data_IF_593156989494
#
_entry.id   IF_593156989494
#
_cell.length_a   1.000
_cell.length_b   1.000
_cell.length_c   1.000
_cell.angle_alpha   90.00
_cell.angle_beta   90.00
_cell.angle_gamma   90.00
#
_symmetry.space_group_name_H-M   'P 1'
#
loop_
_entity.id
_entity.type
_entity.pdbx_description
1 polymer ?
#
# COMPACT_ATOMS: atom_id res chain seq x y z
N UNK A 1 34.29 -30.58 -8.99
CA UNK A 1 32.86 -29.96 -8.95
C UNK A 1 32.73 -29.51 -7.80
N UNK A 2 33.12 -28.13 -7.53
CA UNK A 2 32.97 -27.79 -5.84
C UNK A 2 31.49 -27.55 -5.35
N UNK A 3 30.71 -27.83 -4.19
CA UNK A 3 29.51 -27.35 -3.55
C UNK A 3 29.77 -26.22 -3.33
N UNK A 4 29.52 -25.08 -3.68
CA UNK A 4 29.50 -23.82 -3.03
C UNK A 4 28.30 -23.94 -1.73
N UNK A 5 28.46 -23.62 -0.69
CA UNK A 5 27.52 -24.20 0.70
C UNK A 5 26.91 -22.63 0.74
N UNK A 6 25.73 -21.93 0.58
CA UNK A 6 25.30 -21.43 1.13
C UNK A 6 24.83 -21.05 2.04
N UNK A 7 25.33 -19.77 2.37
CA UNK A 7 25.77 -19.21 4.09
C UNK A 7 23.69 -18.69 4.06
N UNK A 8 22.82 -19.58 5.01
CA UNK A 8 21.59 -19.05 5.52
C UNK A 8 21.85 -17.90 6.57
N UNK A 9 21.89 -16.53 6.26
CA UNK A 9 21.83 -15.96 7.13
C UNK A 9 20.42 -16.03 7.89
N UNK A 10 19.89 -16.59 8.68
CA UNK A 10 18.95 -16.72 9.40
C UNK A 10 19.11 -15.73 10.68
N UNK A 11 19.35 -14.75 10.86
CA UNK A 11 18.53 -13.49 12.04
C UNK A 11 16.79 -13.58 12.12
N UNK A 12 16.65 -14.58 13.82
CA UNK A 12 15.45 -14.11 13.66
C UNK A 12 15.21 -12.94 14.61
N UNK A 13 14.22 -12.13 14.77
CA UNK A 13 14.10 -10.76 14.72
C UNK A 13 13.60 -10.51 15.93
N UNK A 14 12.68 -11.60 16.74
CA UNK A 14 12.15 -11.68 18.16
C UNK A 14 13.03 -11.77 19.55
N UNK A 15 14.41 -11.60 19.30
CA UNK A 15 15.12 -11.30 20.66
C UNK A 15 14.72 -9.95 20.76
N UNK A 16 14.41 -9.69 22.21
CA UNK A 16 13.96 -8.37 22.48
C UNK A 16 15.78 -7.96 23.24
N UNK A 17 16.10 -7.05 22.62
CA UNK A 17 17.13 -6.21 23.05
C UNK A 17 16.78 -4.81 23.41
N UNK A 18 16.51 -4.52 24.14
CA UNK A 18 16.64 -3.36 25.26
C UNK A 18 17.92 -2.32 25.09
N UNK A 19 18.20 -2.12 24.10
CA UNK A 19 19.52 -1.23 24.25
C UNK A 19 19.15 0.48 23.89
N UNK A 20 18.97 1.07 25.11
CA UNK A 20 18.86 2.88 24.50
C UNK A 20 19.99 3.49 23.89
N UNK A 21 18.72 4.00 22.63
CA UNK A 21 19.39 5.04 21.84
C UNK A 21 19.83 6.29 22.44
N UNK A 22 21.45 6.35 22.16
CA UNK A 22 22.17 7.33 22.72
C UNK A 22 22.66 7.96 21.00
N UNK A 23 21.79 9.45 21.30
CA UNK A 23 22.02 10.25 20.01
C UNK A 23 23.56 10.00 19.86
N UNK A 24 24.28 10.35 18.43
CA UNK A 24 25.53 10.92 18.54
C UNK A 24 25.41 11.14 16.63
N UNK A 25 24.76 12.19 16.39
CA UNK A 25 25.46 12.60 15.02
C UNK A 25 26.73 12.96 15.00
N UNK A 26 27.78 12.30 14.31
CA UNK A 26 28.86 12.90 14.13
C UNK A 26 29.09 13.43 12.54
N UNK A 27 29.15 14.04 11.89
CA UNK A 27 30.04 14.89 11.01
C UNK A 27 31.19 15.26 10.11
N UNK A 28 31.94 13.73 10.20
CA UNK A 28 33.36 13.69 9.65
C UNK A 28 33.11 13.77 8.57
N UNK A 29 33.59 14.63 7.52
CA UNK A 29 33.88 14.37 6.21
C UNK A 29 35.47 14.19 5.69
N UNK A 30 36.03 13.46 5.92
CA UNK A 30 36.94 12.94 5.10
C UNK A 30 37.11 12.25 4.14
N UNK A 31 37.82 12.61 2.79
CA UNK A 31 37.48 12.39 1.62
C UNK A 31 38.68 11.24 1.14
N UNK A 32 38.75 9.64 1.35
CA UNK A 32 39.46 8.85 0.51
C UNK A 32 38.73 8.14 -0.68
N UNK A 33 39.32 8.43 -2.20
CA UNK A 33 39.40 7.68 -2.86
C UNK A 33 39.61 6.52 -3.19
N UNK A 34 38.29 5.53 -3.23
CA UNK A 34 38.42 4.24 -3.87
C UNK A 34 37.40 3.78 -4.60
N UNK A 35 37.86 2.99 -5.27
CA UNK A 35 37.14 2.37 -6.31
C UNK A 35 35.55 2.24 -6.90
N UNK A 36 34.94 2.50 -7.90
CA UNK A 36 33.91 2.08 -8.84
C UNK A 36 33.38 0.36 -7.90
N UNK A 37 32.86 0.64 -6.50
CA UNK A 37 31.49 -0.22 -6.63
C UNK A 37 30.41 0.46 -6.12
N UNK A 38 29.34 0.73 -7.14
CA UNK A 38 28.37 1.85 -6.47
C UNK A 38 27.03 1.25 -5.92
N UNK A 39 27.61 0.74 -4.74
CA UNK A 39 26.70 0.58 -3.43
C UNK A 39 26.54 1.66 -2.52
N UNK A 40 26.31 2.75 -2.85
CA UNK A 40 25.90 3.88 -2.33
C UNK A 40 24.42 3.97 -2.47
N UNK A 41 23.53 2.82 -1.80
CA UNK A 41 21.74 2.96 -1.71
C UNK A 41 22.17 3.01 0.13
N UNK A 42 22.94 4.25 0.98
CA UNK A 42 22.60 4.39 2.10
C UNK A 42 20.99 5.43 1.86
N UNK A 43 19.72 4.62 1.42
CA UNK A 43 18.86 4.95 1.47
C UNK A 43 18.22 5.85 2.70
N UNK A 44 18.43 7.55 2.21
CA UNK A 44 18.31 8.98 3.31
C UNK A 44 16.75 8.64 3.67
N UNK A 45 16.00 7.58 3.12
CA UNK A 45 14.39 7.85 2.87
C UNK A 45 13.82 7.51 4.72
N UNK A 46 13.67 8.89 5.29
CA UNK A 46 13.09 8.31 7.01
C UNK A 46 11.61 7.66 6.67
N UNK A 47 11.69 6.80 6.77
CA UNK A 47 10.30 5.75 7.03
C UNK A 47 9.60 6.00 7.77
N UNK A 48 10.22 6.88 8.81
CA UNK A 48 9.45 7.18 10.31
C UNK A 48 8.64 8.26 9.92
N UNK A 49 8.47 9.32 8.91
CA UNK A 49 8.02 10.12 8.66
C UNK A 49 6.85 10.10 7.81
N UNK A 50 6.35 9.81 8.73
CA UNK A 50 4.52 9.63 8.69
C UNK A 50 3.62 10.48 8.26
N UNK A 51 4.03 11.95 8.26
CA UNK A 51 3.46 12.80 7.66
C UNK A 51 3.53 12.89 6.26
N UNK A 52 3.89 11.96 5.13
CA UNK A 52 3.65 11.72 3.96
C UNK A 52 3.65 10.07 3.68
N UNK A 53 3.40 9.72 2.56
CA UNK A 53 3.08 8.80 2.48
C UNK A 53 4.62 8.03 1.18
N UNK A 54 5.65 7.07 1.28
CA UNK A 54 6.33 7.21 0.71
C UNK A 54 5.73 6.99 -0.56
N UNK A 55 6.53 6.87 -2.16
CA UNK A 55 6.20 6.58 -3.39
C UNK A 55 6.29 5.20 -3.31
N UNK A 56 6.01 4.25 -4.34
CA UNK A 56 6.50 2.91 -4.88
C UNK A 56 7.75 2.68 -5.16
N UNK A 57 8.84 3.82 -5.67
CA UNK A 57 9.86 3.67 -6.34
C UNK A 57 10.63 3.84 -4.71
N UNK A 58 10.33 4.79 -3.95
CA UNK A 58 10.76 5.10 -2.23
C UNK A 58 10.57 4.12 -1.47
N UNK A 59 9.56 3.17 -1.44
CA UNK A 59 8.65 2.08 -0.86
C UNK A 59 9.82 0.87 -1.28
N UNK A 60 10.11 0.62 -2.35
CA UNK A 60 11.38 -0.32 -3.05
C UNK A 60 11.98 -0.43 -2.77
N UNK A 61 12.82 1.14 -2.90
CA UNK A 61 14.27 1.67 -2.24
C UNK A 61 14.57 1.07 -0.63
N UNK A 62 13.72 1.48 0.10
CA UNK A 62 13.24 1.11 1.17
C UNK A 62 13.70 0.02 1.86
N UNK A 63 12.82 -1.03 1.38
CA UNK A 63 12.69 -2.58 1.71
C UNK A 63 14.15 -3.25 0.85
N UNK A 64 14.57 -2.59 0.02
CA UNK A 64 16.06 -3.45 -0.65
C UNK A 64 17.08 -3.03 0.37
N UNK A 65 17.04 -1.87 0.91
CA UNK A 65 17.66 -1.68 1.84
C UNK A 65 17.71 -1.84 3.01
N UNK A 66 17.12 -2.96 3.67
CA UNK A 66 17.35 -3.61 4.74
C UNK A 66 18.08 -4.62 4.38
N UNK A 67 19.32 -4.89 5.27
CA UNK A 67 20.05 -5.58 5.70
C UNK A 67 19.75 -6.97 6.79
N UNK A 68 19.24 -6.31 7.79
CA UNK A 68 17.88 -7.47 8.65
C UNK A 68 17.21 -6.66 9.35
N UNK A 69 16.02 -7.72 9.82
CA UNK A 69 14.94 -7.39 9.93
C UNK A 69 14.32 -6.43 10.99
N UNK A 70 13.99 -4.94 10.89
CA UNK A 70 13.58 -3.70 11.49
C UNK A 70 12.96 -4.44 12.64
N UNK A 71 12.87 -3.61 14.16
CA UNK A 71 12.16 -3.50 14.88
C UNK A 71 10.51 -3.86 14.51
N UNK A 72 9.77 -3.94 15.04
CA UNK A 72 8.34 -4.09 15.31
C UNK A 72 7.86 -2.64 15.04
N UNK A 73 8.35 -1.78 15.84
CA UNK A 73 7.05 -0.28 15.39
C UNK A 73 8.13 0.18 13.87
N UNK A 74 9.33 -0.11 13.82
CA UNK A 74 9.65 0.23 12.34
C UNK A 74 9.29 -0.61 10.70
N UNK A 75 9.19 -1.61 11.13
CA UNK A 75 8.08 -2.65 10.40
C UNK A 75 6.40 -2.35 10.48
N UNK A 76 5.86 -1.41 11.64
CA UNK A 76 4.39 -0.62 11.62
C UNK A 76 4.49 0.47 10.43
N UNK A 77 5.78 1.01 10.60
CA UNK A 77 6.09 2.50 9.86
C UNK A 77 5.87 1.93 7.79
N UNK A 78 6.55 0.91 7.98
CA UNK A 78 7.32 0.53 6.71
C UNK A 78 5.89 -0.24 6.08
N UNK A 79 5.21 -0.97 6.67
CA UNK A 79 3.78 -1.31 6.68
C UNK A 79 2.80 -0.22 6.19
N UNK A 80 2.83 0.98 7.07
CA UNK A 80 1.82 1.63 7.00
C UNK A 80 1.78 2.58 5.42
N UNK A 81 3.47 2.97 5.19
CA UNK A 81 3.60 3.08 3.50
C UNK A 81 3.48 2.47 2.87
N UNK A 82 3.09 0.81 2.92
CA UNK A 82 2.88 -0.29 1.65
C UNK A 82 1.82 0.27 1.46
N UNK A 83 1.02 0.76 2.72
CA UNK A 83 -0.64 0.73 2.45
C UNK A 83 -1.22 1.82 1.91
N UNK A 84 -0.27 2.94 1.96
CA UNK A 84 -0.54 4.07 1.20
C UNK A 84 -0.09 4.22 -0.11
N UNK A 85 1.02 3.44 -0.67
CA UNK A 85 1.35 3.21 -2.30
C UNK A 85 0.13 2.00 -2.41
N UNK A 86 0.09 0.93 -1.73
CA UNK A 86 -1.41 0.35 -2.26
C UNK A 86 -2.82 1.25 -2.63
N UNK A 87 -3.14 2.25 -1.84
CA UNK A 87 -4.00 3.16 -2.06
C UNK A 87 -4.10 3.74 -2.90
N UNK A 88 -2.60 4.25 -4.00
CA UNK A 88 -2.42 4.97 -4.83
C UNK A 88 -3.13 4.40 -6.33
N UNK A 89 -4.19 5.65 -6.83
CA UNK A 89 -4.65 5.57 -8.33
C UNK A 89 -5.78 4.80 -8.13
N UNK A 90 -6.73 4.15 -6.82
CA UNK A 90 -8.18 4.10 -6.50
C UNK A 90 -9.08 5.52 -6.59
N UNK A 91 -8.79 6.81 -6.65
CA UNK A 91 -8.92 7.81 -6.62
C UNK A 91 -9.17 8.20 -8.43
N UNK A 92 -8.29 7.59 -9.21
CA UNK A 92 -8.39 7.38 -11.06
C UNK A 92 -9.38 6.76 -11.28
N UNK A 93 -9.73 5.85 -10.57
CA UNK A 93 -10.97 4.67 -10.77
C UNK A 93 -11.97 4.81 -10.67
N UNK A 94 -12.26 5.70 -9.40
CA UNK A 94 -13.45 6.40 -8.52
C UNK A 94 -13.73 7.96 -9.64
N UNK A 95 -12.72 8.11 -10.31
CA UNK A 95 -13.08 9.77 -11.38
C UNK A 95 -13.71 8.87 -12.82
N UNK A 96 -12.93 8.09 -13.64
CA UNK A 96 -13.78 7.15 -14.10
C UNK A 96 -14.97 6.74 -14.41
N UNK A 97 -15.13 5.99 -12.94
CA UNK A 97 -16.56 5.65 -12.83
C UNK A 97 -17.14 7.20 -12.72
N UNK A 98 -16.90 7.91 -12.41
CA UNK A 98 -18.24 8.82 -12.01
C UNK A 98 -18.54 10.16 -13.28
N UNK A 99 -17.11 9.79 -14.09
CA UNK A 99 -17.31 10.16 -15.90
C UNK A 99 -18.97 9.10 -16.24
N UNK A 100 -18.32 8.05 -16.36
CA UNK A 100 -20.03 7.43 -16.69
C UNK A 100 -20.56 7.70 -16.49
N UNK A 101 -20.92 7.68 -15.13
CA UNK A 101 -22.40 8.69 -14.88
C UNK A 101 -22.46 10.13 -14.74
N UNK A 102 -21.72 10.72 -14.95
CA UNK A 102 -22.08 12.32 -14.71
C UNK A 102 -22.94 13.07 -15.23
N UNK A 103 -23.16 12.65 -16.97
CA UNK A 103 -24.32 13.23 -17.53
C UNK A 103 -25.45 13.19 -16.63
N UNK A 104 -26.17 11.76 -16.22
CA UNK A 104 -27.25 11.85 -15.58
C UNK A 104 -27.23 12.48 -14.10
N UNK A 105 -26.24 12.33 -13.46
CA UNK A 105 -26.09 13.12 -12.49
C UNK A 105 -26.05 14.98 -12.72
N UNK A 106 -25.74 15.64 -13.87
CA UNK A 106 -26.07 16.88 -14.04
C UNK A 106 -27.61 16.83 -14.84
N UNK A 107 -28.56 15.76 -14.83
CA UNK A 107 -29.54 16.13 -15.42
C UNK A 107 -30.27 15.74 -14.13
N UNK A 108 -29.94 15.07 -13.00
CA UNK A 108 -30.83 14.38 -12.46
C UNK A 108 -31.49 15.91 -10.90
N UNK A 109 -32.90 15.75 -11.81
CA UNK A 109 -34.08 16.95 -10.98
C UNK A 109 -34.24 17.22 -9.61
N UNK A 110 -33.87 17.48 -9.11
CA UNK A 110 -34.55 17.46 -7.51
C UNK A 110 -35.78 17.78 -7.49
N UNK A 111 -36.72 17.17 -7.89
CA UNK A 111 -38.09 17.07 -7.55
C UNK A 111 -38.97 17.13 -6.12
N UNK A 112 -38.15 17.67 -5.43
CA UNK A 112 -38.64 17.92 -3.61
C UNK A 112 -39.32 16.68 -3.28
N UNK A 113 -39.56 15.22 -4.02
CA UNK A 113 -40.08 14.18 -3.59
C UNK A 113 -39.20 13.22 -3.27
N UNK A 114 -37.58 13.83 -3.07
CA UNK A 114 -36.73 12.49 -2.59
C UNK A 114 -36.64 11.49 -3.90
N UNK A 115 -36.86 11.79 -4.97
CA UNK A 115 -35.66 11.39 -6.24
C UNK A 115 -34.73 11.56 -6.59
N UNK A 116 -33.71 11.61 -6.57
CA UNK A 116 -32.45 11.58 -7.15
C UNK A 116 -32.03 10.55 -7.03
N UNK A 117 -32.17 9.73 -8.30
CA UNK A 117 -32.25 8.21 -8.54
C UNK A 117 -30.49 8.15 -8.81
N UNK A 118 -29.99 9.22 -9.68
CA UNK A 118 -28.73 8.67 -10.33
C UNK A 118 -27.48 9.07 -9.33
N UNK A 119 -27.73 9.83 -7.91
CA UNK A 119 -26.88 10.77 -6.97
C UNK A 119 -27.24 9.50 -5.80
N UNK A 120 -28.11 8.91 -5.70
CA UNK A 120 -28.29 7.58 -4.89
C UNK A 120 -27.33 6.25 -5.47
N UNK A 121 -27.45 6.14 -6.55
CA UNK A 121 -26.97 5.00 -7.56
C UNK A 121 -25.40 5.57 -7.29
N UNK A 122 -24.99 6.69 -7.35
CA UNK A 122 -23.61 6.83 -7.58
C UNK A 122 -23.11 6.64 -5.99
N UNK A 123 -23.59 7.39 -4.84
CA UNK A 123 -23.61 6.91 -3.54
C UNK A 123 -23.46 5.86 -3.14
N UNK A 124 -24.30 4.76 -3.57
CA UNK A 124 -23.87 3.50 -3.23
C UNK A 124 -22.65 2.47 -3.94
N UNK A 125 -22.63 2.86 -5.04
CA UNK A 125 -20.89 2.30 -5.73
C UNK A 125 -20.15 3.01 -5.24
N UNK A 126 -19.80 3.98 -4.62
CA UNK A 126 -19.13 4.69 -4.09
C UNK A 126 -18.91 4.04 -2.82
N UNK A 127 -19.91 3.82 -1.92
CA UNK A 127 -19.63 3.29 -0.42
C UNK A 127 -19.47 1.94 -0.54
N UNK A 128 -20.01 1.08 -1.53
CA UNK A 128 -19.72 -0.62 -2.15
C UNK A 128 -18.27 -0.64 -2.24
N UNK A 129 -17.88 0.39 -3.34
CA UNK A 129 -16.10 0.84 -3.73
C UNK A 129 -14.93 0.80 -2.52
N UNK A 130 -15.41 1.35 -1.37
CA UNK A 130 -14.48 1.81 -0.35
C UNK A 130 -14.90 0.94 0.78
N UNK A 131 -16.04 0.34 0.85
CA UNK A 131 -15.92 -0.99 1.51
C UNK A 131 -15.58 -2.12 1.43
N UNK A 132 -15.06 -2.46 -0.07
CA UNK A 132 -14.52 -3.38 -0.69
C UNK A 132 -12.80 -3.16 -0.05
N UNK A 133 -12.45 -2.24 -0.77
CA UNK A 133 -11.09 -1.89 -0.48
C UNK A 133 -10.50 -1.82 0.89
N UNK A 134 -11.50 -0.91 2.03
CA UNK A 134 -10.86 -1.15 3.65
C UNK A 134 -11.05 -2.46 4.06
N UNK A 135 -12.09 -2.95 3.90
CA UNK A 135 -11.92 -4.33 4.18
C UNK A 135 -10.81 -5.52 4.04
N UNK A 136 -10.58 -5.48 2.54
CA UNK A 136 -9.49 -5.69 2.14
C UNK A 136 -8.22 -5.13 2.80
N UNK A 137 -7.86 -3.84 2.68
CA UNK A 137 -6.58 -3.12 3.56
C UNK A 137 -6.40 -3.86 5.09
N UNK A 138 -7.62 -3.96 5.73
CA UNK A 138 -7.51 -4.30 7.37
C UNK A 138 -7.27 -5.69 7.23
N UNK A 139 -7.85 -6.72 6.48
CA UNK A 139 -7.53 -8.45 6.38
C UNK A 139 -6.38 -8.21 6.25
N UNK A 140 -5.49 -7.48 5.54
CA UNK A 140 -4.04 -7.98 5.06
C UNK A 140 -3.28 -7.17 6.29
N UNK A 141 -3.80 -5.91 6.76
CA UNK A 141 -3.19 -4.90 8.36
C UNK A 141 -3.36 -6.23 9.66
N UNK A 142 -4.27 -6.30 9.56
CA UNK A 142 -4.41 -7.95 10.60
C UNK A 142 -3.26 -9.07 10.37
N UNK A 143 -3.58 -9.64 9.11
CA UNK A 143 -2.14 -10.68 9.16
C UNK A 143 -0.78 -10.31 8.78
N UNK A 144 -0.99 -9.06 8.97
CA UNK A 144 0.81 -8.38 9.31
C UNK A 144 0.91 -8.26 10.41
N UNK A 145 -0.12 -7.83 11.14
CA UNK A 145 0.49 -7.80 12.94
C UNK A 145 0.37 -8.53 13.43
N UNK A 146 -0.33 -10.28 12.82
CA UNK A 146 -0.54 -11.10 12.88
C UNK A 146 0.87 -11.93 12.57
N UNK A 147 1.93 -11.52 11.40
CA UNK A 147 2.77 -11.99 11.17
C UNK A 147 4.63 -11.58 12.15
N UNK A 148 4.55 -10.19 12.31
CA UNK A 148 5.53 -9.16 13.06
C UNK A 148 5.37 -10.09 14.80
N UNK A 149 4.29 -9.95 15.27
CA UNK A 149 4.08 -10.55 16.61
C UNK A 149 4.16 -11.98 17.07
N UNK A 150 5.03 -12.97 15.97
CA UNK A 150 5.06 -13.88 16.00
C UNK A 150 6.52 -13.94 15.50
N UNK A 151 7.08 -14.95 15.72
CA UNK A 151 8.78 -15.59 15.44
C UNK A 151 8.25 -15.22 13.85
N UNK A 152 9.59 -14.58 12.91
CA UNK A 152 9.53 -14.35 11.32
C UNK A 152 10.60 -13.78 10.79
N UNK A 153 11.05 -13.85 9.87
CA UNK A 153 12.55 -13.31 9.20
C UNK A 153 12.12 -11.75 8.53
N UNK A 154 13.20 -11.39 8.13
CA UNK A 154 13.19 -10.28 6.85
C UNK A 154 12.40 -10.80 5.63
N UNK A 155 12.56 -11.70 5.36
CA UNK A 155 12.47 -12.57 3.52
C UNK A 155 10.59 -12.84 4.39
N UNK A 156 10.05 -13.26 5.72
CA UNK A 156 8.54 -13.34 5.19
C UNK A 156 8.04 -11.94 4.99
N UNK A 157 8.52 -10.46 5.91
CA UNK A 157 8.46 -9.43 5.70
C UNK A 157 8.53 -8.91 4.42
N UNK A 158 9.05 -9.00 3.29
CA UNK A 158 9.09 -8.55 2.12
C UNK A 158 8.48 -9.19 1.24
N UNK A 159 8.42 -10.56 1.44
CA UNK A 159 7.54 -11.25 0.56
C UNK A 159 6.14 -10.93 1.14
N UNK A 160 5.61 -11.25 1.92
CA UNK A 160 4.29 -10.64 2.74
C UNK A 160 3.97 -8.98 2.19
N UNK A 161 4.66 -8.25 2.10
CA UNK A 161 4.31 -6.75 1.26
C UNK A 161 4.53 -6.75 0.37
N UNK A 162 4.81 -7.32 -0.70
CA UNK A 162 5.49 -7.56 -2.29
C UNK A 162 3.86 -8.62 -2.49
N UNK A 163 3.80 -9.56 -1.58
CA UNK A 163 2.11 -10.10 -2.23
C UNK A 163 1.43 -8.78 -2.09
N UNK A 164 0.83 -8.59 -0.98
CA UNK A 164 0.06 -7.32 -0.50
C UNK A 164 0.00 -6.39 -2.05
N UNK A 165 1.22 -5.61 -2.20
CA UNK A 165 1.48 -4.96 -3.49
C UNK A 165 0.83 -5.47 -4.92
N UNK A 166 1.24 -6.70 -4.91
CA UNK A 166 0.49 -7.30 -6.16
C UNK A 166 -0.82 -7.48 -6.17
N UNK A 167 -1.09 -7.83 -5.05
CA UNK A 167 -2.75 -8.42 -4.74
C UNK A 167 -3.78 -7.13 -4.80
N UNK A 168 -3.28 -5.38 -4.79
CA UNK A 168 -3.69 -4.59 -4.83
C UNK A 168 -4.10 -3.63 -6.34
N UNK A 169 -2.61 -4.18 -6.86
CA UNK A 169 -2.31 -4.39 -8.39
C UNK A 169 -3.58 -5.24 -9.25
N UNK A 170 -4.10 -6.21 -8.82
CA UNK A 170 -5.16 -6.98 -9.37
C UNK A 170 -6.33 -6.62 -8.73
N UNK A 171 -6.47 -6.48 -7.52
CA UNK A 171 -7.53 -5.61 -6.73
C UNK A 171 -8.35 -3.99 -8.17
N UNK A 172 -7.06 -3.64 -7.90
CA UNK A 172 -7.93 -2.24 -8.73
C UNK A 172 -8.55 -2.30 -10.45
N UNK A 173 -7.20 -3.45 -10.97
CA UNK A 173 -8.04 -3.99 -12.01
C UNK A 173 -9.66 -4.79 -12.16
N UNK A 174 -10.10 -5.64 -10.96
CA UNK A 174 -11.32 -6.31 -10.76
C UNK A 174 -11.85 -4.73 -10.36
N UNK A 175 -11.81 -4.74 -9.26
CA UNK A 175 -12.92 -3.58 -8.90
C UNK A 175 -13.18 -2.30 -10.32
N UNK A 176 -12.51 -1.60 -10.48
CA UNK A 176 -12.98 -0.99 -11.78
C UNK A 176 -13.18 -1.38 -13.08
N UNK A 177 -13.64 -2.98 -13.40
CA UNK A 177 -14.78 -3.68 -13.83
C UNK A 177 -15.78 -4.46 -13.64
N UNK A 178 -15.45 -4.80 -12.70
CA UNK A 178 -16.65 -4.90 -11.77
C UNK A 178 -17.82 -4.06 -11.35
N UNK A 179 -17.50 -2.64 -10.95
CA UNK A 179 -18.08 -1.32 -10.77
C UNK A 179 -18.66 -0.49 -11.76
N UNK A 180 -17.91 -0.65 -13.19
CA UNK A 180 -17.96 -0.16 -13.98
C UNK A 180 -19.25 -0.63 -14.89
N UNK A 181 -19.50 -2.51 -14.54
CA UNK A 181 -20.74 -3.31 -15.26
C UNK A 181 -21.90 -3.08 -14.24
N UNK A 182 -21.29 -2.74 -13.18
CA UNK A 182 -22.28 -2.56 -12.26
C UNK A 182 -23.31 -0.93 -12.11
N UNK A 183 -22.38 -0.21 -12.58
CA UNK A 183 -22.74 1.28 -12.67
C UNK A 183 -23.72 0.91 -14.20
N UNK A 184 -23.39 0.82 -14.94
CA UNK A 184 -24.02 0.56 -16.50
C UNK A 184 -25.42 -0.32 -16.04
N UNK A 185 -25.35 -1.15 -15.68
CA UNK A 185 -26.73 -2.22 -15.37
C UNK A 185 -27.77 -1.12 -14.31
N UNK A 186 -26.93 -0.14 -13.63
CA UNK A 186 -28.26 0.25 -12.96
C UNK A 186 -28.63 1.30 -13.31
N UNK A 187 -28.02 2.57 -14.08
CA UNK A 187 -27.95 3.52 -15.34
C UNK A 187 -29.01 2.70 -16.17
N UNK A 188 -29.19 1.84 -17.02
CA UNK A 188 -30.09 1.07 -17.81
C UNK A 188 -31.29 0.88 -16.83
N UNK A 189 -31.37 -0.18 -15.81
CA UNK A 189 -32.56 -0.06 -15.27
C UNK A 189 -32.82 0.92 -14.69
N UNK A 190 -32.62 2.05 -14.36
CA UNK A 190 -32.98 3.51 -14.09
C UNK A 190 -34.26 4.40 -15.21
N UNK A 191 -33.50 4.11 -16.54
CA UNK A 191 -33.75 4.76 -18.32
C UNK A 191 -34.95 3.70 -18.44
N UNK A 192 -35.04 2.33 -17.57
CA UNK A 192 -36.20 1.30 -18.52
C UNK A 192 -37.63 1.95 -17.52
N UNK A 193 -37.66 2.35 -16.42
CA UNK A 193 -38.32 2.40 -15.79
C UNK A 193 -38.94 4.17 -15.62
#
# INVERSE_FOLDING_TARGET
MNKTKSNENNNKCNEENVEKNEHSISNDFENSNIENKSNISICHINYNDMSKNLTETELHEVLNSLEKCPPNEDLRNIWSHAVGVANEGFDNIQKELKTLIQKYLDNDIDLGNGKVQYNDIWKGIVLSFCTTVGTEVVEYTNNFLGLINREHTLDDILKFINSFLEDFKTLKVKLHKEYEKDLLKKIEQTIAN
#
